data_IF_117617812432
#
_entry.id   IF_117617812432
#
_cell.length_a   1.000
_cell.length_b   1.000
_cell.length_c   1.000
_cell.angle_alpha   90.00
_cell.angle_beta   90.00
_cell.angle_gamma   90.00
#
_symmetry.space_group_name_H-M   'P 1'
#
loop_
_entity.id
_entity.type
_entity.pdbx_description
1 polymer ?
#
# COMPACT_ATOMS: atom_id res chain seq x y z
N UNK A 1 -14.95 -10.89 4.90
CA UNK A 1 -15.85 -10.34 6.32
C UNK A 1 -15.73 -8.31 5.44
N UNK A 2 -16.96 -8.13 6.08
CA UNK A 2 -17.34 -6.64 5.58
C UNK A 2 -17.68 -5.59 7.38
N UNK A 3 -17.29 -4.53 7.15
CA UNK A 3 -17.36 -3.86 8.21
C UNK A 3 -17.87 -2.20 7.64
N UNK A 4 -18.34 -2.01 8.53
CA UNK A 4 -18.93 -0.51 7.65
C UNK A 4 -19.54 0.26 8.54
N UNK A 5 -19.04 1.72 8.89
CA UNK A 5 -19.62 2.79 9.74
C UNK A 5 -19.34 2.15 11.43
N UNK A 6 -19.99 3.61 11.99
CA UNK A 6 -19.51 3.75 13.20
C UNK A 6 -18.26 3.93 13.69
N UNK A 7 -17.68 4.00 15.08
CA UNK A 7 -16.63 4.01 15.29
C UNK A 7 -16.06 2.48 15.96
N UNK A 8 -15.41 1.91 15.65
CA UNK A 8 -15.37 0.12 15.67
C UNK A 8 -13.43 0.00 15.72
N UNK A 9 -12.78 -0.84 16.92
CA UNK A 9 -11.98 -1.23 16.95
C UNK A 9 -11.98 -2.62 16.57
N UNK A 10 -10.98 -3.36 16.11
CA UNK A 10 -11.16 -5.10 15.27
C UNK A 10 -9.25 -5.16 15.37
N UNK A 11 -9.45 -5.91 16.42
CA UNK A 11 -8.16 -7.25 16.57
C UNK A 11 -8.45 -8.51 15.79
N UNK A 12 -7.91 -9.48 14.62
CA UNK A 12 -8.12 -10.58 14.34
C UNK A 12 -7.15 -11.34 13.74
N UNK A 13 -7.00 -12.58 13.77
CA UNK A 13 -6.51 -13.46 12.30
C UNK A 13 -7.20 -13.90 11.86
N UNK A 14 -7.12 -14.33 10.42
CA UNK A 14 -7.93 -14.99 10.20
C UNK A 14 -6.75 -15.55 8.53
N UNK A 15 -7.69 -16.96 8.31
CA UNK A 15 -6.60 -17.77 7.10
C UNK A 15 -7.64 -18.27 6.18
N UNK A 16 -7.07 -18.06 4.92
CA UNK A 16 -8.23 -18.13 3.76
C UNK A 16 -9.29 -17.41 3.74
N UNK A 17 -8.72 -16.14 3.19
CA UNK A 17 -10.46 -15.28 2.89
C UNK A 17 -10.34 -14.97 1.66
N UNK A 18 -11.57 -15.05 1.16
CA UNK A 18 -11.82 -14.28 0.03
C UNK A 18 -11.67 -12.60 0.09
N UNK A 19 -12.68 -12.59 0.91
CA UNK A 19 -12.70 -10.73 0.94
C UNK A 19 -12.62 -10.14 2.11
N UNK A 20 -12.14 -9.07 2.47
CA UNK A 20 -12.10 -8.16 3.53
C UNK A 20 -12.66 -6.23 2.65
N UNK A 21 -13.77 -5.97 3.60
CA UNK A 21 -13.78 -4.40 3.25
C UNK A 21 -14.11 -3.89 4.19
N UNK A 22 -14.01 -2.50 4.69
CA UNK A 22 -13.56 -1.66 5.97
C UNK A 22 -14.02 -0.44 5.64
N UNK A 23 -15.26 0.03 6.01
CA UNK A 23 -15.63 1.32 5.58
C UNK A 23 -15.81 2.36 7.38
N UNK A 24 -15.44 3.54 7.15
CA UNK A 24 -15.93 4.26 8.46
C UNK A 24 -14.75 4.92 9.33
N UNK A 25 -15.20 5.31 10.55
CA UNK A 25 -13.89 5.79 11.39
C UNK A 25 -13.41 4.83 11.89
N UNK A 26 -12.29 3.77 11.53
CA UNK A 26 -12.04 2.69 12.35
C UNK A 26 -10.79 2.11 12.53
N UNK A 27 -10.19 1.64 13.49
CA UNK A 27 -9.11 1.02 13.92
C UNK A 27 -8.43 -0.65 13.57
N UNK A 28 -7.93 -0.59 12.98
CA UNK A 28 -7.55 -2.85 12.85
C UNK A 28 -6.24 -2.74 12.86
N UNK A 29 -6.24 -3.71 13.57
CA UNK A 29 -4.74 -4.54 13.57
C UNK A 29 -5.45 -6.36 13.13
N UNK A 30 -4.59 -5.99 12.20
CA UNK A 30 -4.96 -7.47 11.43
C UNK A 30 -3.71 -8.81 10.94
N UNK A 31 -3.31 -9.77 11.33
CA UNK A 31 -2.76 -11.09 11.13
C UNK A 31 -3.38 -11.85 9.78
N UNK A 32 -3.42 -12.24 8.24
CA UNK A 32 -3.75 -12.16 7.63
C UNK A 32 -3.04 -13.53 6.86
N UNK A 33 -3.40 -14.53 6.48
CA UNK A 33 -3.02 -15.26 5.40
C UNK A 33 -3.95 -16.05 4.29
N UNK A 34 -3.31 -15.78 3.29
CA UNK A 34 -4.15 -16.27 1.87
C UNK A 34 -5.28 -15.27 1.49
N UNK A 35 -5.54 -14.45 1.00
CA UNK A 35 -6.47 -13.27 0.51
C UNK A 35 -6.47 -12.89 -0.18
N UNK A 36 -7.69 -12.60 -1.10
CA UNK A 36 -7.55 -12.81 -2.20
C UNK A 36 -7.80 -10.89 -2.58
N UNK A 37 -9.10 -10.07 -1.94
CA UNK A 37 -8.86 -8.89 -1.53
C UNK A 37 -8.98 -8.33 -0.59
N UNK A 38 -8.68 -7.23 -0.04
CA UNK A 38 -8.76 -5.98 1.06
C UNK A 38 -8.99 -4.96 0.05
N UNK A 39 -9.98 -4.09 0.53
CA UNK A 39 -10.95 -3.04 0.36
C UNK A 39 -10.99 -2.17 1.42
N UNK A 40 -10.16 -1.05 1.22
CA UNK A 40 -10.05 -0.17 2.30
C UNK A 40 -10.78 1.18 2.50
N UNK A 41 -11.71 2.19 3.22
CA UNK A 41 -12.37 3.31 2.51
C UNK A 41 -12.62 3.81 3.94
N UNK A 42 -12.38 5.60 3.86
CA UNK A 42 -12.88 6.20 5.32
C UNK A 42 -11.59 6.79 5.88
N UNK A 43 -12.01 7.17 7.28
CA UNK A 43 -10.69 7.57 8.30
C UNK A 43 -10.55 6.10 9.16
N UNK A 44 -9.20 5.68 8.80
CA UNK A 44 -9.28 4.59 9.18
C UNK A 44 -7.30 4.64 9.89
N UNK A 45 -7.16 3.88 10.81
CA UNK A 45 -5.84 3.49 11.18
C UNK A 45 -5.60 2.11 11.24
N UNK A 46 -4.65 1.39 10.41
CA UNK A 46 -4.71 -0.27 10.13
C UNK A 46 -2.65 -0.35 10.37
N UNK A 47 -2.95 -1.09 11.39
CA UNK A 47 -1.77 -2.27 11.34
C UNK A 47 -1.91 -3.66 10.81
N UNK A 48 -0.90 -4.12 10.03
CA UNK A 48 -1.71 -5.31 9.11
C UNK A 48 -0.02 -6.58 9.20
N UNK A 49 -0.28 -7.43 9.43
CA UNK A 49 0.70 -8.34 8.98
C UNK A 49 0.27 -9.23 7.71
N UNK A 50 0.62 -9.49 6.31
CA UNK A 50 -0.22 -10.37 5.63
C UNK A 50 0.62 -10.94 4.70
N UNK A 51 0.49 -12.14 4.73
CA UNK A 51 0.75 -13.59 3.80
C UNK A 51 0.29 -14.09 2.63
N UNK A 52 0.56 -13.70 1.57
CA UNK A 52 0.00 -14.19 0.07
C UNK A 52 -1.62 -13.16 -0.02
N UNK A 53 -1.56 -12.01 -0.82
CA UNK A 53 -2.59 -11.25 -0.78
C UNK A 53 -2.63 -11.08 -2.77
N UNK A 54 -3.49 -11.37 -3.12
CA UNK A 54 -3.78 -10.82 -4.61
C UNK A 54 -4.42 -9.05 -4.76
N UNK A 55 -4.72 -8.96 -4.27
CA UNK A 55 -5.50 -7.30 -4.29
C UNK A 55 -5.55 -6.15 -3.28
N UNK A 56 -4.83 -5.71 -2.70
CA UNK A 56 -5.51 -4.18 -2.05
C UNK A 56 -5.48 -3.21 -2.50
N UNK A 57 -6.76 -2.83 -2.00
CA UNK A 57 -7.15 -1.33 -2.43
C UNK A 57 -7.66 -0.91 -0.94
N UNK A 58 -6.95 1.03 -1.22
CA UNK A 58 -7.07 1.74 0.03
C UNK A 58 -7.82 2.82 -0.60
N UNK A 59 -8.33 3.82 0.04
CA UNK A 59 -8.78 4.83 -0.48
C UNK A 59 -9.51 5.75 0.92
N UNK A 60 -9.08 7.20 1.18
CA UNK A 60 -9.63 8.20 1.70
C UNK A 60 -8.53 8.96 2.84
N UNK A 61 -8.57 9.02 4.24
CA UNK A 61 -8.28 9.76 5.11
C UNK A 61 -7.38 8.84 6.31
N UNK A 62 -6.23 7.86 5.51
CA UNK A 62 -6.02 6.41 6.49
C UNK A 62 -4.69 6.50 6.82
N UNK A 63 -4.18 6.18 7.69
CA UNK A 63 -2.70 6.18 8.67
C UNK A 63 -2.60 4.06 8.53
N UNK A 64 -1.34 3.66 7.59
CA UNK A 64 -1.49 2.55 7.38
C UNK A 64 0.06 1.96 7.53
N UNK A 65 0.37 1.44 8.46
CA UNK A 65 1.44 0.11 9.09
C UNK A 65 1.28 -1.20 8.24
N UNK A 66 2.22 -1.66 7.34
CA UNK A 66 2.16 -2.88 7.09
C UNK A 66 3.11 -3.91 6.30
N UNK A 67 3.10 -4.70 7.47
CA UNK A 67 4.24 -6.28 6.50
C UNK A 67 3.36 -6.95 5.56
N UNK A 68 3.95 -6.71 4.42
CA UNK A 68 3.28 -8.24 3.15
C UNK A 68 4.26 -8.81 2.62
N UNK A 69 4.59 -9.90 2.48
CA UNK A 69 4.83 -11.10 1.64
C UNK A 69 4.05 -11.89 1.15
N UNK A 70 4.49 -11.85 -0.85
CA UNK A 70 3.77 -12.25 -1.81
C UNK A 70 2.54 -11.37 -1.81
N UNK A 71 2.54 -10.21 -2.82
CA UNK A 71 0.93 -9.41 -3.07
C UNK A 71 1.21 -9.06 -4.55
N UNK A 72 0.44 -8.95 -5.42
CA UNK A 72 0.16 -9.16 -6.96
C UNK A 72 -0.04 -7.72 -6.71
N UNK A 73 -1.14 -6.84 -6.22
CA UNK A 73 -1.44 -5.91 -6.69
C UNK A 73 -1.81 -4.83 -5.23
N UNK A 74 -1.17 -3.85 -5.38
CA UNK A 74 -1.64 -2.69 -4.01
C UNK A 74 -1.75 -1.13 -4.77
N UNK A 75 -3.06 -0.66 -4.49
CA UNK A 75 -3.38 0.52 -5.19
C UNK A 75 -4.18 1.26 -4.06
N UNK A 76 -2.80 2.86 -3.96
CA UNK A 76 -3.80 3.35 -3.13
C UNK A 76 -4.15 4.69 -3.36
N UNK A 77 -4.90 5.50 -2.36
CA UNK A 77 -5.60 6.72 -3.04
C UNK A 77 -6.06 7.66 -2.22
N UNK A 78 -6.03 8.69 -1.96
CA UNK A 78 -6.67 9.76 -1.34
C UNK A 78 -5.57 10.75 -0.44
N UNK A 79 -5.70 10.93 0.87
CA UNK A 79 -5.17 11.62 1.78
C UNK A 79 -4.43 10.69 2.62
N UNK A 80 -3.20 10.17 2.60
CA UNK A 80 -2.54 8.93 3.59
C UNK A 80 -1.17 9.02 3.75
N UNK A 81 -1.18 8.09 4.66
CA UNK A 81 0.43 8.09 5.33
C UNK A 81 0.69 6.71 5.54
N UNK A 82 1.50 6.09 4.81
CA UNK A 82 1.61 4.91 5.07
C UNK A 82 3.40 4.86 5.13
N UNK A 83 3.42 3.81 5.99
CA UNK A 83 4.79 3.03 6.22
C UNK A 83 4.78 1.27 6.22
N UNK A 84 5.48 0.80 5.00
CA UNK A 84 5.39 -0.37 4.58
C UNK A 84 6.50 -0.88 4.33
N UNK A 85 6.64 -2.58 4.36
CA UNK A 85 7.81 -3.57 4.40
C UNK A 85 6.80 -4.51 4.03
N UNK A 86 7.73 -4.95 2.22
CA UNK A 86 6.99 -5.68 1.05
C UNK A 86 8.20 -6.47 0.46
N UNK A 87 7.99 -7.58 0.54
CA UNK A 87 8.83 -8.71 -0.20
C UNK A 87 7.93 -9.48 -1.30
N UNK A 88 8.41 -9.15 -2.48
CA UNK A 88 8.08 -9.60 -3.81
C UNK A 88 6.58 -9.28 -4.07
N UNK A 89 6.45 -8.14 -4.89
CA UNK A 89 5.09 -7.33 -5.49
C UNK A 89 4.96 -7.24 -6.44
N UNK A 90 3.99 -7.30 -7.16
CA UNK A 90 4.09 -7.33 -9.42
C UNK A 90 3.88 -6.05 -8.97
N UNK A 91 2.59 -5.12 -8.80
CA UNK A 91 2.62 -3.64 -8.81
C UNK A 91 1.85 -2.96 -7.65
N UNK A 92 2.43 -1.79 -7.51
CA UNK A 92 2.03 -0.62 -6.83
C UNK A 92 1.79 0.52 -7.42
N UNK A 93 0.76 1.38 -7.12
CA UNK A 93 0.34 2.19 -7.91
C UNK A 93 -0.38 2.94 -6.55
N UNK A 94 0.07 4.13 -6.26
CA UNK A 94 0.03 5.13 -5.60
C UNK A 94 -0.62 6.63 -6.22
N UNK A 95 -1.74 7.14 -5.43
CA UNK A 95 -2.21 8.53 -6.01
C UNK A 95 -2.89 9.18 -5.28
N UNK A 96 -2.67 10.52 -5.66
CA UNK A 96 -3.59 11.64 -4.23
C UNK A 96 -2.25 12.67 -3.87
N UNK A 97 -2.80 13.12 -2.03
CA UNK A 97 -1.78 13.49 -1.11
C UNK A 97 -1.99 12.51 -0.53
N UNK A 98 0.01 12.15 0.01
CA UNK A 98 0.48 10.95 0.18
C UNK A 98 1.77 11.08 0.64
N UNK A 99 2.12 10.70 1.88
CA UNK A 99 3.28 10.77 2.51
C UNK A 99 3.80 9.15 2.54
N UNK A 100 5.06 8.54 2.04
CA UNK A 100 5.36 7.24 2.22
C UNK A 100 6.37 7.11 2.70
N UNK A 101 6.82 5.90 3.39
CA UNK A 101 8.27 4.99 3.95
C UNK A 101 7.97 4.07 3.43
N UNK A 102 8.77 3.42 2.52
CA UNK A 102 9.06 1.71 2.16
C UNK A 102 10.08 1.05 2.20
N UNK A 103 10.29 0.00 2.62
CA UNK A 103 11.68 -1.19 2.07
C UNK A 103 10.80 -1.97 1.46
N UNK A 104 11.11 -1.83 -0.06
CA UNK A 104 10.65 -3.21 -0.97
C UNK A 104 11.62 -4.07 -1.36
N UNK A 105 11.72 -5.37 -1.66
CA UNK A 105 12.52 -5.89 -2.22
C UNK A 105 11.62 -7.02 -3.38
N UNK A 106 11.95 -7.48 -4.68
CA UNK A 106 11.69 -7.69 -5.74
C UNK A 106 10.25 -6.91 -6.00
N UNK A 107 10.11 -6.33 -6.78
CA UNK A 107 8.98 -5.45 -7.36
C UNK A 107 9.17 -5.36 -8.77
N UNK A 108 7.91 -5.51 -9.64
CA UNK A 108 7.83 -5.86 -11.17
C UNK A 108 7.85 -3.94 -11.17
N UNK A 109 6.85 -3.69 -10.69
CA UNK A 109 6.34 -1.76 -11.25
C UNK A 109 5.66 -1.04 -10.01
N UNK A 110 6.38 0.19 -9.89
CA UNK A 110 6.16 0.85 -9.04
C UNK A 110 5.42 2.27 -9.95
N UNK A 111 4.49 2.49 -9.57
CA UNK A 111 3.36 3.86 -10.22
C UNK A 111 3.31 5.15 -9.55
N UNK A 112 3.27 5.86 -8.89
CA UNK A 112 3.25 7.07 -8.36
C UNK A 112 2.68 7.89 -9.60
N UNK A 113 2.12 9.34 -8.57
CA UNK A 113 1.46 10.46 -8.65
C UNK A 113 0.27 10.83 -8.22
N UNK A 114 0.62 12.34 -7.88
CA UNK A 114 -0.13 13.44 -7.20
C UNK A 114 0.49 14.42 -6.29
N UNK A 115 0.23 14.64 -5.02
CA UNK A 115 1.49 15.67 -4.18
C UNK A 115 1.80 14.39 -3.32
N UNK A 116 2.94 13.78 -3.48
CA UNK A 116 3.76 12.62 -3.15
C UNK A 116 5.08 13.36 -2.19
N UNK A 117 5.18 12.71 -0.99
CA UNK A 117 6.46 12.49 -0.62
C UNK A 117 6.68 11.49 -0.32
N UNK A 118 7.85 10.90 -0.99
CA UNK A 118 7.79 9.19 -0.81
C UNK A 118 10.37 9.70 -0.65
N UNK A 119 10.16 8.27 0.66
CA UNK A 119 11.10 7.40 1.06
C UNK A 119 11.28 6.33 0.55
N UNK A 120 11.81 6.16 -0.39
CA UNK A 120 11.68 4.15 -0.20
C UNK A 120 13.45 3.70 -0.18
N UNK A 121 13.92 2.39 0.06
CA UNK A 121 14.80 1.66 -0.20
C UNK A 121 14.35 0.42 -0.51
N UNK A 122 14.55 0.53 -2.18
CA UNK A 122 14.30 -0.48 -3.04
C UNK A 122 15.82 -1.58 -3.36
N UNK A 123 14.93 -2.66 -4.03
CA UNK A 123 16.64 -3.79 -4.26
C UNK A 123 15.68 -4.90 -5.10
N UNK A 124 16.02 -4.54 -6.38
CA UNK A 124 15.70 -5.45 -7.59
C UNK A 124 14.09 -4.87 -8.09
N UNK A 125 14.41 -4.11 -8.72
CA UNK A 125 12.89 -3.11 -9.17
C UNK A 125 12.94 -3.15 -10.97
N UNK A 126 11.98 -3.81 -11.56
CA UNK A 126 12.04 -3.92 -12.82
C UNK A 126 11.70 -2.16 -13.80
N UNK A 127 10.29 -1.76 -12.92
CA UNK A 127 9.98 -0.60 -13.75
C UNK A 127 9.68 0.87 -12.13
N UNK A 128 9.72 1.65 -12.49
CA UNK A 128 9.15 2.94 -11.61
C UNK A 128 9.19 4.10 -12.52
N UNK A 129 7.93 4.19 -12.53
CA UNK A 129 7.20 5.48 -13.17
C UNK A 129 6.57 6.80 -12.33
N UNK A 130 6.74 7.75 -12.30
CA UNK A 130 6.39 8.47 -10.86
C UNK A 130 6.05 9.84 -12.36
N UNK A 131 5.05 10.42 -11.69
CA UNK A 131 4.62 11.72 -12.82
C UNK A 131 2.97 12.52 -12.36
N UNK A 132 2.50 13.74 -12.36
CA UNK A 132 1.45 14.16 -12.38
C UNK A 132 1.78 14.86 -10.96
N UNK A 133 1.63 16.26 -10.62
CA UNK A 133 1.31 16.75 -9.29
C UNK A 133 2.93 17.05 -8.57
N UNK A 134 2.99 17.70 -7.49
CA UNK A 134 4.26 17.71 -6.40
C UNK A 134 5.00 16.43 -5.61
N UNK A 135 5.67 16.01 -6.48
CA UNK A 135 6.26 14.70 -5.84
C UNK A 135 8.23 15.07 -5.72
N UNK A 136 7.79 14.58 -4.42
CA UNK A 136 9.46 14.85 -3.45
C UNK A 136 9.65 13.44 -3.05
N UNK A 137 10.79 12.98 -3.78
CA UNK A 137 11.38 11.12 -3.56
C UNK A 137 12.73 11.31 -3.11
N UNK A 138 12.80 10.57 -1.81
CA UNK A 138 14.23 10.48 -1.42
C UNK A 138 14.45 8.92 -1.35
N UNK A 139 15.46 8.48 -2.76
CA UNK A 139 15.15 6.74 -3.10
C UNK A 139 16.64 6.43 -2.63
N UNK A 140 16.92 5.05 -2.01
CA UNK A 140 18.17 4.36 -2.41
C UNK A 140 17.76 2.86 -3.46
N UNK A 141 18.25 2.64 -4.30
CA UNK A 141 18.50 1.75 -5.41
C UNK A 141 19.46 0.79 -5.35
N UNK A 142 19.06 -0.39 -5.15
CA UNK A 142 19.96 -1.48 -5.52
C UNK A 142 19.45 -2.32 -6.76
N UNK A 143 19.84 -2.75 -7.86
CA UNK A 143 19.45 -3.07 -9.28
C UNK A 143 17.91 -2.65 -9.52
N UNK A 144 17.82 -1.68 -10.76
CA UNK A 144 16.46 -1.36 -11.47
C UNK A 144 16.91 -1.39 -12.15
N UNK A 145 16.10 -1.37 -13.30
CA UNK A 145 16.36 -1.67 -14.80
C UNK A 145 15.57 -0.23 -15.54
N UNK A 146 14.57 0.06 -15.11
CA UNK A 146 13.71 1.36 -15.65
C UNK A 146 13.16 2.17 -14.66
N UNK A 147 13.70 3.67 -15.10
CA UNK A 147 13.32 4.70 -14.09
C UNK A 147 12.67 5.63 -15.06
N UNK A 148 11.37 6.08 -15.01
CA UNK A 148 10.77 7.21 -15.93
C UNK A 148 10.02 8.20 -14.48
N UNK A 149 10.73 9.73 -14.87
CA UNK A 149 10.22 10.75 -14.07
C UNK A 149 9.39 11.79 -15.11
N UNK A 150 8.10 11.55 -15.09
CA UNK A 150 7.27 12.51 -16.07
C UNK A 150 7.70 13.99 -15.25
N UNK A 151 7.83 14.67 -15.88
CA UNK A 151 7.75 16.31 -15.16
C UNK A 151 5.67 16.81 -16.13
N UNK A 152 4.97 17.46 -14.94
CA UNK A 152 3.71 17.90 -15.27
C UNK A 152 4.67 20.16 -15.32
#
# INVERSE_FOLDING_TARGET
>A
MTVTGGNINIVITLVNVNTIVTGGNINIVMTLVNVDTIVTGGNINIVMTLVNVDTIVTGGNINIVMTLVNVDTIVTGGNINIVMTLVNVDTIVTGGNINIVMTLVNVDTIATGGNINIVMTLVNVDTIATGGGNINIVVTLVNVDTITIGKT
#
